data_IF_833227837277
#
_entry.id   IF_833227837277
#
_cell.length_a   1.000
_cell.length_b   1.000
_cell.length_c   1.000
_cell.angle_alpha   90.00
_cell.angle_beta   90.00
_cell.angle_gamma   90.00
#
_symmetry.space_group_name_H-M   'P 1'
#
loop_
_entity.id
_entity.type
_entity.pdbx_description
1 polymer ?
#
# COMPACT_ATOMS: atom_id res chain seq x y z
N UNK A 1 -54.52 33.77 -24.59
CA UNK A 1 -54.53 33.92 -26.04
C UNK A 1 -54.13 32.88 -26.83
N UNK A 2 -54.77 31.63 -27.00
CA UNK A 2 -55.84 31.57 -28.53
C UNK A 2 -53.75 31.03 -29.27
N UNK A 3 -54.53 29.72 -29.64
CA UNK A 3 -55.39 28.73 -30.36
C UNK A 3 -54.78 27.41 -31.04
N UNK A 4 -55.14 26.16 -30.37
CA UNK A 4 -56.02 25.18 -31.39
C UNK A 4 -55.48 25.07 -32.80
N UNK A 5 -55.09 24.38 -33.09
CA UNK A 5 -55.94 23.04 -34.00
C UNK A 5 -55.56 21.87 -34.87
N UNK A 6 -56.20 20.49 -34.38
CA UNK A 6 -56.74 19.51 -34.74
C UNK A 6 -56.93 19.42 -36.37
N UNK A 7 -56.53 18.37 -36.83
CA UNK A 7 -57.21 17.56 -37.98
C UNK A 7 -56.50 16.16 -38.08
N UNK A 8 -57.23 14.80 -37.50
CA UNK A 8 -57.74 13.87 -38.20
C UNK A 8 -57.96 13.52 -39.78
N UNK A 9 -57.44 12.20 -39.64
CA UNK A 9 -58.25 11.05 -40.94
C UNK A 9 -57.95 10.68 -41.65
N UNK A 10 -57.87 9.50 -41.97
CA UNK A 10 -57.93 8.51 -43.45
C UNK A 10 -57.56 7.25 -42.72
N UNK A 11 -58.12 6.34 -42.86
CA UNK A 11 -57.86 5.15 -43.03
C UNK A 11 -58.38 4.71 -44.45
N UNK A 12 -57.21 3.45 -44.97
CA UNK A 12 -57.62 2.37 -45.96
C UNK A 12 -57.36 1.15 -45.76
N UNK A 13 -57.92 0.35 -45.48
CA UNK A 13 -57.76 -1.17 -45.65
C UNK A 13 -57.65 -1.67 -47.67
N UNK A 14 -56.39 -2.63 -47.55
CA UNK A 14 -56.16 -3.01 -48.91
C UNK A 14 -55.52 -4.64 -48.14
N UNK A 15 -56.95 -5.25 -48.54
CA UNK A 15 -56.15 -6.82 -48.70
C UNK A 15 -55.92 -7.58 -50.06
N UNK A 16 -54.88 -8.03 -50.32
CA UNK A 16 -54.86 -8.89 -51.33
C UNK A 16 -53.53 -9.93 -50.63
N UNK A 17 -53.51 -10.79 -51.74
CA UNK A 17 -53.47 -12.76 -51.39
C UNK A 17 -52.11 -13.25 -50.96
N UNK A 18 -51.70 -14.07 -50.51
CA UNK A 18 -50.76 -14.84 -50.68
C UNK A 18 -50.33 -15.54 -52.08
N UNK A 19 -49.28 -16.11 -52.18
CA UNK A 19 -48.87 -17.38 -52.97
C UNK A 19 -47.91 -18.10 -52.15
N UNK A 20 -48.47 -19.18 -51.62
CA UNK A 20 -47.58 -20.19 -51.02
C UNK A 20 -46.29 -20.65 -51.51
N UNK A 21 -44.99 -20.53 -51.19
CA UNK A 21 -43.81 -20.98 -52.43
C UNK A 21 -43.04 -22.06 -51.09
N UNK A 22 -43.16 -22.89 -51.38
CA UNK A 22 -42.33 -24.46 -50.34
C UNK A 22 -40.58 -23.98 -50.79
N UNK A 23 -40.14 -23.47 -49.91
CA UNK A 23 -38.54 -23.30 -49.27
C UNK A 23 -37.56 -24.76 -48.89
N UNK A 24 -37.21 -25.28 -49.51
CA UNK A 24 -36.44 -26.46 -49.06
C UNK A 24 -35.30 -26.04 -48.14
N UNK A 25 -35.95 -26.70 -46.97
CA UNK A 25 -34.83 -26.41 -45.71
C UNK A 25 -33.42 -27.27 -46.13
N UNK A 26 -32.50 -26.53 -46.52
CA UNK A 26 -31.41 -27.14 -46.84
C UNK A 26 -30.41 -26.46 -45.36
N UNK A 27 -30.40 -27.04 -44.42
CA UNK A 27 -29.38 -26.67 -43.15
C UNK A 27 -27.76 -27.22 -43.21
N UNK A 28 -27.84 -25.95 -43.80
CA UNK A 28 -26.02 -25.26 -43.75
C UNK A 28 -25.61 -25.49 -42.14
N UNK A 29 -24.82 -26.32 -41.64
CA UNK A 29 -24.22 -26.47 -40.57
C UNK A 29 -23.43 -25.35 -40.58
N UNK A 30 -23.73 -23.97 -39.94
CA UNK A 30 -22.64 -23.02 -39.66
C UNK A 30 -21.93 -23.63 -38.38
N UNK A 31 -20.58 -23.85 -38.72
CA UNK A 31 -19.42 -24.11 -37.48
C UNK A 31 -18.99 -22.87 -37.23
N UNK A 32 -19.58 -22.01 -36.24
CA UNK A 32 -19.64 -21.10 -35.49
C UNK A 32 -18.09 -21.33 -35.00
N UNK A 33 -17.01 -20.79 -35.38
CA UNK A 33 -15.74 -20.29 -35.18
C UNK A 33 -15.25 -19.54 -33.95
N UNK A 34 -15.92 -19.95 -32.73
CA UNK A 34 -15.47 -19.61 -31.40
C UNK A 34 -14.02 -18.99 -31.81
N UNK A 35 -13.63 -18.22 -31.32
CA UNK A 35 -12.87 -16.96 -31.53
C UNK A 35 -12.31 -16.76 -30.48
N UNK A 36 -11.57 -18.02 -29.88
CA UNK A 36 -10.58 -17.93 -28.69
C UNK A 36 -9.69 -16.63 -28.35
N UNK A 37 -10.36 -14.99 -27.86
CA UNK A 37 -9.72 -14.15 -27.77
C UNK A 37 -8.54 -14.51 -27.15
N UNK A 38 -7.06 -14.26 -27.99
CA UNK A 38 -5.90 -15.32 -27.02
C UNK A 38 -5.86 -14.45 -25.62
N UNK A 39 -5.53 -15.63 -25.01
CA UNK A 39 -5.72 -15.24 -23.28
C UNK A 39 -4.36 -14.56 -22.95
N UNK A 40 -4.25 -13.14 -22.60
CA UNK A 40 -2.98 -12.29 -22.33
C UNK A 40 -2.13 -13.31 -21.69
N UNK A 41 -0.62 -13.46 -21.53
CA UNK A 41 0.39 -14.07 -21.44
C UNK A 41 1.36 -13.47 -20.53
N UNK A 42 2.32 -13.47 -19.94
CA UNK A 42 3.46 -12.89 -19.36
C UNK A 42 4.48 -14.07 -19.24
N UNK A 43 5.58 -14.00 -20.12
CA UNK A 43 6.76 -14.79 -20.26
C UNK A 43 5.86 -16.70 -20.58
N UNK A 44 5.15 -16.28 -21.79
CA UNK A 44 4.55 -17.50 -22.35
C UNK A 44 3.23 -17.90 -21.19
N UNK A 45 2.97 -17.87 -19.46
CA UNK A 45 2.59 -18.09 -19.08
C UNK A 45 0.87 -17.81 -18.83
N UNK A 46 -0.37 -18.35 -18.68
CA UNK A 46 -1.32 -17.28 -18.52
C UNK A 46 -1.60 -16.78 -17.86
N UNK A 47 -2.12 -15.28 -17.88
CA UNK A 47 -2.61 -14.75 -17.28
C UNK A 47 -3.90 -15.12 -16.82
N UNK A 48 -4.16 -15.51 -15.03
CA UNK A 48 -5.10 -15.02 -14.16
C UNK A 48 -5.66 -13.51 -13.86
N UNK A 49 -6.79 -13.19 -13.95
CA UNK A 49 -7.15 -12.14 -13.32
C UNK A 49 -8.58 -12.34 -12.37
N UNK A 50 -7.90 -12.32 -10.83
CA UNK A 50 -8.48 -12.08 -9.74
C UNK A 50 -9.36 -10.74 -9.37
N UNK A 51 -10.64 -10.47 -8.95
CA UNK A 51 -11.20 -9.32 -8.83
C UNK A 51 -12.13 -9.90 -7.45
N UNK A 52 -11.49 -8.62 -5.97
CA UNK A 52 -11.91 -8.89 -4.46
C UNK A 52 -12.53 -7.55 -4.74
N UNK A 53 -13.48 -7.85 -3.70
CA UNK A 53 -14.06 -6.52 -3.57
C UNK A 53 -14.50 -6.87 -1.56
N UNK A 54 -14.13 -5.68 -1.23
CA UNK A 54 -15.22 -6.24 0.65
C UNK A 54 -16.87 -6.58 0.04
N UNK A 55 -17.04 -7.17 1.06
CA UNK A 55 -18.44 -7.86 0.99
C UNK A 55 -19.27 -7.00 1.09
N UNK A 56 -19.35 -6.05 1.79
CA UNK A 56 -19.98 -4.69 2.16
C UNK A 56 -19.70 -3.62 2.22
N UNK A 57 -20.45 -2.48 1.60
CA UNK A 57 -20.08 -0.85 1.68
C UNK A 57 -19.66 -1.03 3.14
N UNK A 58 -18.81 0.16 3.47
CA UNK A 58 -17.89 0.75 4.64
C UNK A 58 -18.35 2.43 4.57
N UNK A 59 -19.25 2.43 5.74
CA UNK A 59 -19.11 4.08 6.11
C UNK A 59 -17.81 4.51 7.15
N UNK A 60 -17.04 5.08 6.30
CA UNK A 60 -15.93 5.79 7.23
C UNK A 60 -15.84 6.60 9.03
N UNK A 61 -15.66 6.32 9.56
CA UNK A 61 -15.90 6.76 11.34
C UNK A 61 -14.74 7.72 11.76
N UNK A 62 -15.40 8.57 12.86
CA UNK A 62 -14.39 9.26 13.49
C UNK A 62 -13.70 8.50 14.71
N UNK A 63 -12.88 7.49 14.62
CA UNK A 63 -12.70 6.39 15.17
C UNK A 63 -11.71 7.50 16.70
N UNK A 64 -11.96 7.46 18.00
CA UNK A 64 -11.39 8.22 18.70
C UNK A 64 -11.59 9.95 18.97
N UNK A 65 -12.89 10.15 17.77
CA UNK A 65 -12.90 11.70 17.67
C UNK A 65 -11.79 12.06 17.02
N UNK A 66 -11.20 11.57 15.86
CA UNK A 66 -10.08 11.54 14.79
C UNK A 66 -10.68 12.05 13.67
N UNK A 67 -9.73 12.73 12.85
CA UNK A 67 -10.20 12.59 11.18
C UNK A 67 -9.73 11.96 10.19
N UNK A 68 -9.30 10.97 10.61
CA UNK A 68 -8.98 9.68 10.08
C UNK A 68 -9.09 7.88 10.29
N UNK A 69 -9.33 7.33 9.34
CA UNK A 69 -9.81 6.17 9.52
C UNK A 69 -9.68 5.19 8.60
N UNK A 70 -8.72 3.91 9.61
CA UNK A 70 -8.20 2.52 8.79
C UNK A 70 -9.00 1.78 8.85
N UNK A 71 -9.69 1.06 8.05
CA UNK A 71 -10.32 0.23 7.89
C UNK A 71 -9.89 -1.22 7.33
N UNK A 72 -9.53 -2.14 7.47
CA UNK A 72 -9.34 -3.38 7.25
C UNK A 72 -10.11 -4.52 7.26
N UNK A 73 -10.35 -5.21 5.83
CA UNK A 73 -11.20 -6.12 5.38
C UNK A 73 -10.49 -6.90 5.03
N UNK A 74 -10.75 -8.73 5.14
CA UNK A 74 -10.42 -10.07 4.82
C UNK A 74 -10.73 -10.19 3.17
N UNK A 75 -10.30 -10.34 2.08
CA UNK A 75 -10.60 -10.90 1.26
C UNK A 75 -9.68 -11.76 0.48
N UNK A 76 -10.54 -12.93 -0.08
CA UNK A 76 -10.44 -14.03 -0.43
C UNK A 76 -10.01 -13.74 -1.96
N UNK A 77 -8.81 -14.04 -2.66
CA UNK A 77 -7.94 -14.36 -3.91
C UNK A 77 -8.48 -15.49 -4.69
N UNK A 78 -9.11 -16.76 -3.71
CA UNK A 78 -9.34 -18.29 -4.33
C UNK A 78 -8.22 -18.77 -4.85
N UNK A 79 -6.94 -18.47 -4.09
CA UNK A 79 -5.93 -18.89 -5.12
C UNK A 79 -5.45 -20.47 -5.07
N UNK A 80 -5.71 -21.08 -6.09
CA UNK A 80 -6.01 -22.55 -6.14
C UNK A 80 -4.40 -23.58 -6.02
N UNK A 81 -3.42 -22.69 -6.76
CA UNK A 81 -1.89 -22.79 -6.49
C UNK A 81 -1.13 -21.50 -6.54
N UNK A 82 0.31 -22.05 -6.20
CA UNK A 82 0.91 -20.54 -6.35
C UNK A 82 1.58 -20.06 -7.29
N UNK A 83 1.45 -18.52 -7.28
CA UNK A 83 1.08 -18.29 -8.21
C UNK A 83 2.18 -16.54 -7.82
N UNK A 84 2.38 -15.72 -8.99
CA UNK A 84 2.85 -14.93 -8.93
C UNK A 84 1.86 -13.28 -8.92
N UNK A 85 1.84 -12.57 -8.64
CA UNK A 85 1.38 -11.01 -9.01
C UNK A 85 2.20 -10.27 -9.31
N UNK A 86 1.47 -10.13 -10.88
CA UNK A 86 2.52 -9.59 -11.92
C UNK A 86 1.84 -8.11 -12.45
N UNK A 87 0.33 -7.70 -11.99
CA UNK A 87 -0.33 -6.54 -12.21
C UNK A 87 -1.04 -6.54 -10.75
N UNK A 88 -1.10 -5.08 -10.32
CA UNK A 88 -2.90 -4.54 -9.49
C UNK A 88 -3.00 -3.23 -9.78
N UNK A 89 -4.49 -3.68 -9.07
CA UNK A 89 -5.41 -2.43 -9.50
C UNK A 89 -6.03 -1.87 -8.62
N UNK A 90 -6.35 -1.12 -7.62
CA UNK A 90 -7.43 -0.57 -6.63
C UNK A 90 -8.25 0.38 -6.97
N UNK A 91 -9.45 0.48 -6.61
CA UNK A 91 -10.59 1.20 -7.53
C UNK A 91 -11.07 1.16 -5.84
N UNK A 92 -11.05 2.48 -5.73
CA UNK A 92 -11.27 3.54 -4.20
C UNK A 92 -13.22 3.21 -4.40
N UNK A 93 -13.89 3.19 -4.97
CA UNK A 93 -15.04 3.09 -5.11
C UNK A 93 -15.80 4.12 -6.27
N UNK A 94 -16.72 4.87 -6.62
CA UNK A 94 -17.51 5.30 -7.00
C UNK A 94 -18.04 6.97 -6.62
N UNK A 95 -18.23 7.61 -7.54
CA UNK A 95 -18.86 9.24 -7.22
C UNK A 95 -17.68 10.26 -6.19
N UNK A 96 -18.31 10.97 -5.40
CA UNK A 96 -17.59 11.56 -4.61
C UNK A 96 -17.44 11.14 -3.31
N UNK A 97 -17.32 9.64 -2.88
CA UNK A 97 -16.61 9.09 -1.83
C UNK A 97 -15.49 8.56 -2.52
N UNK A 98 -14.56 8.81 -3.22
CA UNK A 98 -13.36 8.52 -4.14
C UNK A 98 -12.32 9.79 -3.74
N UNK A 99 -12.89 10.74 -2.99
CA UNK A 99 -12.31 11.63 -2.28
C UNK A 99 -11.92 11.20 -0.55
N UNK A 100 -12.41 10.65 -0.42
CA UNK A 100 -12.18 10.19 0.83
C UNK A 100 -11.05 8.71 1.04
N UNK A 101 -10.78 8.21 0.05
CA UNK A 101 -9.75 7.15 0.10
C UNK A 101 -8.50 8.00 0.10
N UNK A 102 -7.90 7.88 1.12
CA UNK A 102 -6.40 8.63 1.27
C UNK A 102 -5.23 7.66 0.96
N UNK A 103 -5.64 6.15 0.95
CA UNK A 103 -4.41 5.03 0.42
C UNK A 103 -4.98 4.07 0.55
N UNK A 104 -4.45 2.56 -0.25
CA UNK A 104 -5.07 1.45 0.50
C UNK A 104 -3.55 0.44 0.65
N UNK A 105 -3.38 -0.52 1.42
CA UNK A 105 -2.48 -1.49 1.21
C UNK A 105 -2.86 -2.93 1.10
N UNK A 106 -2.33 -3.48 0.36
CA UNK A 106 -2.45 -5.24 0.68
C UNK A 106 -1.39 -5.92 1.17
N UNK A 107 -1.97 -6.74 2.04
CA UNK A 107 -0.72 -7.39 2.76
C UNK A 107 -1.43 -8.88 2.81
N UNK A 108 -0.27 -9.94 2.56
CA UNK A 108 -0.33 -11.28 2.45
C UNK A 108 -0.93 -12.08 3.76
N UNK A 109 -2.06 -12.96 4.11
CA UNK A 109 -1.96 -13.46 4.73
C UNK A 109 -1.58 -14.99 4.27
N UNK A 110 -0.80 -15.33 4.71
CA UNK A 110 0.13 -16.69 4.74
C UNK A 110 -1.22 -17.81 5.36
N UNK A 111 -1.40 -18.65 5.10
CA UNK A 111 -2.11 -20.03 5.06
C UNK A 111 -1.80 -20.51 6.79
N UNK A 112 -0.99 -20.33 7.40
CA UNK A 112 -1.04 -20.46 8.65
C UNK A 112 -1.31 -19.28 9.77
N UNK A 113 -1.95 -18.28 8.85
CA UNK A 113 -2.44 -16.77 9.86
C UNK A 113 -3.73 -16.86 9.38
N UNK A 114 -4.49 -17.66 8.60
CA UNK A 114 -5.63 -17.65 7.69
C UNK A 114 -6.97 -17.64 9.18
N UNK A 115 -6.85 -18.28 9.94
CA UNK A 115 -7.64 -18.94 10.94
C UNK A 115 -7.67 -17.47 12.33
N UNK A 116 -6.47 -16.94 12.15
CA UNK A 116 -6.38 -15.91 13.25
C UNK A 116 -7.10 -14.80 12.40
N UNK A 117 -7.47 -14.18 10.99
CA UNK A 117 -7.08 -13.18 10.33
C UNK A 117 -8.73 -13.34 9.92
N UNK A 118 -9.41 -14.40 9.84
CA UNK A 118 -11.12 -14.74 10.17
C UNK A 118 -11.62 -14.38 11.35
N UNK A 119 -10.99 -14.62 12.62
CA UNK A 119 -11.46 -14.21 13.98
C UNK A 119 -11.44 -12.82 13.81
N UNK A 120 -10.36 -11.83 13.80
CA UNK A 120 -10.21 -10.54 13.36
C UNK A 120 -11.56 -9.90 12.42
N UNK A 121 -11.75 -10.14 11.28
CA UNK A 121 -12.56 -9.54 10.53
C UNK A 121 -14.59 -10.10 11.03
N UNK A 122 -14.17 -10.14 11.99
CA UNK A 122 -16.01 -9.92 12.26
C UNK A 122 -17.07 -10.22 11.52
N UNK A 123 -17.59 -11.65 11.34
CA UNK A 123 -18.11 -12.70 9.74
C UNK A 123 -17.83 -11.44 8.91
N UNK A 124 -17.00 -10.98 8.39
CA UNK A 124 -16.36 -9.81 7.04
C UNK A 124 -17.10 -8.78 6.94
N UNK A 125 -17.13 -8.15 7.78
CA UNK A 125 -17.41 -6.46 8.33
C UNK A 125 -16.06 -5.65 8.54
N UNK A 126 -15.11 -6.37 8.89
CA UNK A 126 -13.88 -5.86 8.89
C UNK A 126 -13.49 -5.52 10.11
N UNK A 127 -12.45 -4.85 10.03
CA UNK A 127 -11.84 -4.09 11.86
C UNK A 127 -11.45 -2.71 11.49
N UNK A 128 -10.62 -1.87 12.53
CA UNK A 128 -9.99 -1.01 12.75
C UNK A 128 -8.79 -1.13 12.72
N UNK A 129 -7.81 -0.64 12.01
CA UNK A 129 -6.63 -1.45 11.89
C UNK A 129 -5.23 0.17 11.83
N UNK A 130 -5.61 0.71 12.60
CA UNK A 130 -4.32 1.84 12.45
C UNK A 130 -2.74 1.12 12.70
N UNK A 131 -2.04 1.75 11.75
CA UNK A 131 -0.69 1.11 11.32
C UNK A 131 -0.90 0.07 11.01
N UNK A 132 -0.16 -1.15 11.08
CA UNK A 132 -0.47 -2.36 10.72
C UNK A 132 -1.30 -3.66 11.14
N UNK A 133 -1.52 -4.26 10.73
CA UNK A 133 -2.89 -5.08 10.98
C UNK A 133 -2.42 -6.34 12.00
N UNK A 134 -2.59 -6.17 13.49
CA UNK A 134 -2.51 -6.93 14.05
C UNK A 134 -2.11 -8.32 14.00
N UNK A 135 -3.15 -8.71 13.59
CA UNK A 135 -3.01 -9.96 12.97
C UNK A 135 -2.11 -10.59 12.14
N UNK A 136 -1.14 -9.85 11.91
CA UNK A 136 0.53 -10.27 11.03
C UNK A 136 1.49 -9.74 12.11
N UNK A 137 1.03 -9.16 13.16
CA UNK A 137 1.89 -8.74 14.33
C UNK A 137 2.07 -7.28 14.88
N UNK A 138 2.81 -6.44 15.27
CA UNK A 138 3.00 -5.57 15.84
C UNK A 138 4.58 -5.00 16.08
N UNK A 139 4.51 -3.79 15.74
CA UNK A 139 5.84 -2.95 16.34
C UNK A 139 7.00 -2.90 14.98
N UNK A 140 8.00 -1.99 15.42
CA UNK A 140 8.78 -1.88 14.42
C UNK A 140 9.03 -2.93 13.39
N UNK A 141 9.77 -4.14 14.18
CA UNK A 141 10.43 -5.06 13.28
C UNK A 141 9.56 -5.95 12.48
N UNK A 142 8.75 -6.07 13.28
CA UNK A 142 6.99 -6.76 12.52
C UNK A 142 6.78 -5.67 10.91
N UNK A 143 6.76 -4.04 11.12
CA UNK A 143 6.32 -2.90 10.46
C UNK A 143 7.32 -3.40 8.85
N UNK A 144 8.40 -3.50 9.53
CA UNK A 144 9.80 -3.50 8.26
C UNK A 144 9.70 -5.01 7.32
N UNK A 145 8.70 -5.81 8.26
CA UNK A 145 8.82 -7.01 8.09
C UNK A 145 7.32 -7.76 7.20
N UNK A 146 6.71 -6.41 6.85
CA UNK A 146 5.55 -6.82 6.66
C UNK A 146 4.82 -7.32 5.52
N UNK A 147 4.25 -8.25 5.01
CA UNK A 147 4.15 -8.83 3.58
C UNK A 147 3.18 -7.96 2.72
N UNK A 148 3.66 -6.95 2.43
CA UNK A 148 3.30 -6.11 1.38
C UNK A 148 3.15 -6.94 0.14
N UNK A 149 2.00 -6.85 -0.08
CA UNK A 149 1.86 -7.18 -1.65
C UNK A 149 1.67 -5.99 -2.76
N UNK A 150 0.67 -5.35 -2.68
CA UNK A 150 0.79 -3.74 -3.34
C UNK A 150 0.20 -2.83 -2.45
N UNK A 151 0.16 -1.21 -3.02
CA UNK A 151 0.24 0.03 -2.16
C UNK A 151 -0.76 0.56 -3.71
N UNK A 152 -1.74 1.57 -3.28
CA UNK A 152 -2.23 2.64 -3.66
C UNK A 152 -2.32 3.62 -3.21
N UNK A 153 -2.06 4.84 -4.08
CA UNK A 153 -2.74 6.14 -3.32
C UNK A 153 -3.01 7.01 -4.33
N UNK A 154 -4.14 8.08 -4.19
CA UNK A 154 -4.43 9.10 -5.17
C UNK A 154 -3.60 9.19 -6.31
N UNK A 155 -3.79 8.80 -7.92
CA UNK A 155 -3.30 9.03 -9.03
C UNK A 155 -2.80 7.82 -9.99
N UNK A 156 -2.66 6.90 -8.53
CA UNK A 156 -2.26 5.67 -9.15
C UNK A 156 -3.40 4.71 -10.07
N UNK A 157 -2.67 4.60 -11.27
CA UNK A 157 -3.77 3.47 -12.23
C UNK A 157 -3.48 1.86 -11.88
N UNK A 158 -3.42 1.22 -13.02
CA UNK A 158 -2.71 -0.17 -12.83
C UNK A 158 -1.48 0.01 -12.15
N UNK A 159 -0.93 -0.73 -11.81
CA UNK A 159 0.57 -1.11 -11.46
C UNK A 159 0.98 -2.38 -11.70
N UNK A 160 1.99 -2.19 -12.69
CA UNK A 160 2.71 -3.33 -13.55
C UNK A 160 4.24 -3.43 -12.83
N UNK A 161 4.50 -4.68 -12.76
CA UNK A 161 5.35 -5.33 -12.19
C UNK A 161 6.59 -5.19 -13.53
N UNK A 162 8.06 -4.80 -13.19
CA UNK A 162 8.94 -5.22 -14.08
C UNK A 162 8.85 -6.27 -14.24
N UNK A 163 9.57 -6.44 -15.87
CA UNK A 163 9.13 -7.36 -16.42
C UNK A 163 10.02 -8.61 -16.34
N UNK A 164 9.48 -10.21 -15.97
CA UNK A 164 10.23 -11.16 -15.25
C UNK A 164 10.74 -11.34 -14.09
N UNK A 165 9.72 -10.32 -13.42
CA UNK A 165 9.94 -10.40 -11.73
C UNK A 165 7.93 -10.30 -11.70
N UNK A 166 7.48 -10.83 -10.24
CA UNK A 166 6.31 -11.25 -9.77
C UNK A 166 6.52 -11.28 -8.04
N UNK A 167 5.62 -10.60 -7.47
CA UNK A 167 4.78 -10.77 -6.02
C UNK A 167 4.68 -11.97 -5.74
N UNK A 168 5.45 -13.00 -4.92
CA UNK A 168 4.48 -14.03 -4.90
C UNK A 168 3.05 -14.07 -3.66
N UNK A 169 1.94 -15.08 -4.13
CA UNK A 169 1.17 -15.26 -3.79
C UNK A 169 0.99 -16.78 -3.74
N UNK A 170 1.17 -17.46 -2.38
CA UNK A 170 0.89 -18.86 -2.04
C UNK A 170 -0.52 -19.15 -2.14
N UNK A 171 -0.71 -20.51 -2.47
CA UNK A 171 -2.34 -21.32 -2.41
C UNK A 171 -2.59 -20.94 -0.98
N UNK A 172 -3.77 -20.86 -1.49
CA UNK A 172 -4.58 -20.99 -0.26
C UNK A 172 -4.65 -19.64 1.13
N UNK A 173 -3.41 -18.80 0.84
CA UNK A 173 -3.44 -17.36 1.03
C UNK A 173 -5.03 -16.66 1.19
N UNK A 174 -4.78 -15.79 2.25
CA UNK A 174 -6.07 -14.39 1.83
C UNK A 174 -5.01 -13.60 1.87
N UNK A 175 -5.94 -12.32 1.84
CA UNK A 175 -5.78 -10.95 1.41
C UNK A 175 -5.88 -9.78 2.42
N UNK A 176 -5.42 -9.50 3.41
CA UNK A 176 -6.11 -8.06 4.29
C UNK A 176 -6.32 -6.86 3.45
N UNK A 177 -7.21 -6.13 2.82
CA UNK A 177 -7.35 -4.62 2.29
C UNK A 177 -7.73 -3.92 3.43
N UNK A 178 -6.16 -2.94 3.65
CA UNK A 178 -6.25 -1.83 4.74
C UNK A 178 -6.72 -0.20 3.78
N UNK A 179 -7.47 0.07 4.16
CA UNK A 179 -7.92 1.04 3.64
C UNK A 179 -7.75 2.26 4.69
N UNK A 180 -7.69 3.46 4.11
CA UNK A 180 -7.21 4.73 5.32
C UNK A 180 -8.00 5.66 4.28
N UNK A 181 -9.23 6.27 5.04
CA UNK A 181 -10.11 7.42 5.09
C UNK A 181 -9.65 8.48 5.50
N UNK A 182 -9.98 9.77 4.93
CA UNK A 182 -9.57 10.96 5.45
C UNK A 182 -11.16 11.45 5.30
N UNK A 183 -11.50 11.92 6.57
CA UNK A 183 -12.59 12.34 7.18
C UNK A 183 -12.98 13.87 6.63
N UNK A 184 -11.67 14.38 6.26
CA UNK A 184 -12.05 15.95 6.00
C UNK A 184 -12.26 16.28 4.43
N UNK A 185 -12.43 15.06 3.80
CA UNK A 185 -13.01 14.77 2.96
C UNK A 185 -14.03 14.98 2.52
N UNK A 186 -15.13 13.68 3.78
CA UNK A 186 -16.40 13.25 3.87
C UNK A 186 -16.70 11.80 4.37
N UNK A 187 -17.43 11.08 4.82
CA UNK A 187 -17.84 10.58 5.30
C UNK A 187 -19.16 9.51 4.87
N UNK A 188 -18.71 9.33 3.39
CA UNK A 188 -19.94 8.45 2.35
C UNK A 188 -19.58 7.45 2.56
N UNK A 189 -20.92 6.30 2.24
CA UNK A 189 -20.31 4.88 2.46
C UNK A 189 -19.61 4.41 0.84
N UNK A 190 -18.66 3.56 1.47
CA UNK A 190 -17.63 3.49 0.24
C UNK A 190 -16.88 1.66 -0.33
N UNK A 191 -17.42 1.55 -1.31
CA UNK A 191 -16.88 -0.01 -1.54
C UNK A 191 -16.01 -0.12 -2.67
N UNK A 192 -14.84 -0.28 -1.90
CA UNK A 192 -13.75 -0.60 -2.53
C UNK A 192 -13.11 -1.71 -3.06
N UNK A 193 -12.54 -2.17 -4.11
CA UNK A 193 -12.28 -3.29 -5.11
C UNK A 193 -11.15 -3.58 -5.62
N UNK A 194 -10.27 -4.45 -5.28
CA UNK A 194 -9.02 -4.74 -6.12
C UNK A 194 -9.23 -5.97 -7.11
N UNK A 195 -8.28 -5.49 -8.12
CA UNK A 195 -8.05 -6.64 -9.20
C UNK A 195 -6.77 -6.56 -9.04
N UNK A 196 -6.09 -7.83 -9.50
CA UNK A 196 -4.60 -8.66 -9.39
C UNK A 196 -4.27 -9.45 -10.63
N UNK A 197 -4.08 -9.22 -11.37
CA UNK A 197 -3.12 -10.19 -12.16
C UNK A 197 -2.49 -11.03 -11.87
N UNK A 198 -2.24 -12.32 -12.29
CA UNK A 198 -1.30 -13.18 -11.70
C UNK A 198 -1.18 -14.60 -12.36
N UNK A 199 0.02 -14.88 -12.93
CA UNK A 199 0.46 -16.14 -13.19
C UNK A 199 1.07 -17.47 -12.38
N UNK A 200 0.55 -18.71 -12.89
CA UNK A 200 1.50 -19.59 -11.96
C UNK A 200 2.80 -19.45 -11.76
N UNK A 201 3.16 -19.79 -10.84
CA UNK A 201 4.88 -20.39 -9.91
C UNK A 201 5.92 -20.81 -11.09
N UNK A 202 4.79 -21.67 -12.55
CA UNK A 202 5.70 -22.42 -13.32
C UNK A 202 6.37 -21.04 -14.21
N UNK A 203 5.88 -19.95 -14.45
CA UNK A 203 6.04 -19.00 -14.80
C UNK A 203 7.86 -18.33 -14.72
N UNK A 204 8.16 -19.03 -12.89
CA UNK A 204 9.66 -18.87 -12.77
C UNK A 204 9.81 -17.62 -12.31
N UNK A 205 9.21 -16.61 -12.63
CA UNK A 205 9.64 -14.93 -12.20
C UNK A 205 10.43 -14.81 -11.19
N UNK A 206 11.40 -13.79 -11.06
CA UNK A 206 11.76 -12.95 -10.11
C UNK A 206 10.89 -12.98 -8.59
N UNK A 207 10.97 -13.63 -7.78
CA UNK A 207 10.18 -13.30 -6.36
C UNK A 207 10.92 -11.15 -6.18
N UNK A 208 9.62 -11.06 -6.09
CA UNK A 208 9.92 -9.53 -5.55
C UNK A 208 9.20 -9.33 -3.82
N UNK A 209 9.58 -8.31 -3.45
CA UNK A 209 9.20 -8.11 -1.86
C UNK A 209 9.51 -6.63 -2.16
N UNK A 210 8.30 -6.04 -1.53
CA UNK A 210 8.49 -4.22 -0.83
C UNK A 210 9.12 -4.49 0.52
N UNK A 211 10.15 -3.75 0.71
CA UNK A 211 10.76 -2.94 1.96
C UNK A 211 10.46 -1.59 2.15
N UNK A 212 9.55 -1.32 3.20
CA UNK A 212 9.62 -0.11 3.72
C UNK A 212 10.90 0.84 4.28
N UNK A 213 11.18 1.77 4.29
CA UNK A 213 12.49 3.08 4.41
C UNK A 213 11.87 4.01 5.28
N UNK A 214 11.24 3.59 6.46
CA UNK A 214 10.21 5.06 7.78
C UNK A 214 11.56 6.05 8.07
N UNK A 215 11.58 7.12 8.15
CA UNK A 215 12.17 8.15 9.38
C UNK A 215 11.00 8.72 10.07
N UNK A 216 11.65 9.30 10.99
CA UNK A 216 10.32 10.18 12.14
C UNK A 216 10.84 11.28 11.63
N UNK A 217 9.88 11.77 11.52
CA UNK A 217 9.28 13.18 11.20
C UNK A 217 9.47 13.96 12.89
N UNK A 218 10.16 15.01 12.66
CA UNK A 218 9.90 16.14 13.90
C UNK A 218 9.71 17.22 13.10
N UNK A 219 8.47 18.03 13.14
CA UNK A 219 8.28 18.98 12.32
C UNK A 219 7.85 20.06 13.68
N UNK A 220 8.26 21.33 14.03
CA UNK A 220 8.23 21.90 15.20
C UNK A 220 7.17 22.87 14.61
N UNK A 221 5.76 23.18 15.15
CA UNK A 221 5.20 24.90 14.85
C UNK A 221 5.71 26.15 14.12
N UNK A 222 5.75 26.70 13.00
CA UNK A 222 6.09 27.44 12.42
C UNK A 222 6.72 28.81 13.64
N UNK A 223 7.37 29.41 13.48
CA UNK A 223 8.25 30.54 14.25
C UNK A 223 6.50 31.53 14.47
N UNK A 224 6.53 32.05 15.40
CA UNK A 224 5.25 32.68 16.04
C UNK A 224 4.21 32.13 15.76
N UNK A 225 3.68 30.83 15.67
CA UNK A 225 2.60 30.18 15.66
C UNK A 225 2.74 29.07 17.30
N UNK A 226 1.69 29.33 18.11
CA UNK A 226 1.90 28.94 19.11
C UNK A 226 0.61 27.78 19.27
N UNK A 227 0.25 27.41 20.88
CA UNK A 227 -0.63 26.72 20.98
C UNK A 227 -0.33 25.23 22.13
N UNK A 228 -0.74 24.73 22.86
CA UNK A 228 -0.80 23.49 23.70
C UNK A 228 -0.20 22.43 22.80
N UNK A 229 -0.63 21.88 21.59
CA UNK A 229 0.05 20.95 20.78
C UNK A 229 1.36 20.95 20.17
N UNK A 230 1.53 22.51 20.08
CA UNK A 230 3.44 22.93 19.81
C UNK A 230 4.16 21.70 20.55
N UNK A 231 4.11 21.68 21.92
CA UNK A 231 4.69 20.92 22.45
C UNK A 231 4.77 19.40 21.67
N UNK A 232 5.91 18.54 21.51
CA UNK A 232 6.18 17.51 20.82
C UNK A 232 5.37 16.27 21.90
N UNK A 233 5.30 16.48 23.43
CA UNK A 233 5.48 15.37 24.48
C UNK A 233 3.80 15.63 24.50
N UNK A 234 2.88 16.60 24.53
CA UNK A 234 1.43 16.76 24.26
C UNK A 234 1.39 16.62 23.18
N UNK A 235 1.76 16.56 21.83
CA UNK A 235 1.42 15.82 20.65
C UNK A 235 1.42 14.42 20.51
N UNK A 236 2.05 13.54 21.17
CA UNK A 236 2.73 12.67 21.56
C UNK A 236 1.53 12.07 22.05
N UNK A 237 0.66 12.70 23.02
CA UNK A 237 -0.26 12.01 24.15
C UNK A 237 -1.37 12.36 22.99
N UNK A 238 -1.47 13.26 22.24
CA UNK A 238 -2.67 13.39 21.36
C UNK A 238 -2.60 12.25 20.71
N UNK A 239 -1.36 11.64 19.59
CA UNK A 239 -1.69 10.74 18.82
C UNK A 239 -1.98 9.35 19.40
N UNK A 240 -1.08 9.23 20.41
CA UNK A 240 -1.34 8.12 21.20
C UNK A 240 -3.21 8.19 21.69
N UNK A 241 -4.05 9.07 21.98
CA UNK A 241 -5.45 8.78 22.16
C UNK A 241 -5.90 8.62 20.99
N UNK A 242 -5.41 8.88 19.63
CA UNK A 242 -6.05 8.55 18.39
C UNK A 242 -6.30 7.32 17.86
N UNK A 243 -4.84 6.82 17.81
CA UNK A 243 -4.43 6.14 17.07
C UNK A 243 -4.21 4.57 18.41
N UNK A 244 -3.96 4.94 19.43
CA UNK A 244 -3.45 4.12 20.56
C UNK A 244 -2.12 4.40 20.91
N UNK A 245 -1.70 3.57 21.86
CA UNK A 245 -0.02 3.32 22.84
C UNK A 245 0.97 3.29 21.46
N UNK A 246 0.12 2.27 20.85
CA UNK A 246 1.38 1.57 19.63
C UNK A 246 2.47 2.78 19.06
N UNK A 247 1.83 3.76 18.83
CA UNK A 247 2.15 4.74 17.95
C UNK A 247 3.47 5.68 18.27
N UNK A 248 3.55 5.94 19.71
CA UNK A 248 4.83 6.61 20.74
C UNK A 248 5.87 5.51 20.96
N UNK A 249 5.46 4.49 21.22
CA UNK A 249 6.67 3.35 20.90
C UNK A 249 7.04 2.44 19.69
N UNK A 250 6.35 2.90 18.78
CA UNK A 250 6.81 2.94 17.58
C UNK A 250 7.78 4.01 16.77
N UNK A 251 7.33 5.52 17.40
CA UNK A 251 8.13 6.93 17.16
C UNK A 251 9.42 6.27 17.70
N UNK A 252 9.65 6.37 19.45
CA UNK A 252 10.59 6.25 19.88
C UNK A 252 11.51 4.82 19.30
N UNK A 253 11.30 3.93 18.88
CA UNK A 253 11.71 2.88 18.10
C UNK A 253 12.44 3.24 17.14
N UNK A 254 11.47 3.60 16.14
CA UNK A 254 11.85 4.12 14.67
C UNK A 254 13.16 5.62 15.05
N UNK A 255 13.28 6.77 15.60
CA UNK A 255 14.18 7.19 16.53
C UNK A 255 15.67 6.82 16.79
N UNK A 256 15.77 5.62 17.42
CA UNK A 256 16.36 4.66 18.27
C UNK A 256 16.85 4.01 16.80
N UNK A 257 16.11 3.37 15.83
CA UNK A 257 16.81 2.44 14.87
C UNK A 257 17.48 3.32 14.29
N UNK A 258 16.82 5.01 13.50
CA UNK A 258 17.61 6.11 13.02
C UNK A 258 19.14 6.25 13.42
N UNK A 259 19.28 6.21 15.32
CA UNK A 259 20.65 6.86 15.31
C UNK A 259 20.31 8.10 16.46
N UNK A 260 18.50 8.65 16.89
CA UNK A 260 18.39 9.48 17.01
C UNK A 260 18.09 9.46 18.79
N UNK A 261 18.31 10.28 19.21
CA UNK A 261 17.78 10.07 20.81
C UNK A 261 15.89 10.47 21.01
N UNK A 262 15.45 9.70 21.61
CA UNK A 262 13.86 9.65 21.45
C UNK A 262 13.38 10.72 22.73
N UNK A 263 14.30 10.88 23.81
CA UNK A 263 13.77 11.99 24.59
C UNK A 263 13.97 13.59 24.15
N UNK A 264 15.37 13.48 22.84
CA UNK A 264 15.51 14.94 22.81
C UNK A 264 15.62 14.87 21.33
N UNK A 265 14.61 14.52 20.35
CA UNK A 265 14.96 14.33 18.51
C UNK A 265 15.44 15.21 17.87
N UNK A 266 16.09 15.35 16.85
CA UNK A 266 16.21 16.43 16.06
C UNK A 266 15.27 16.56 15.32
N UNK A 267 14.70 17.86 15.58
CA UNK A 267 13.44 18.74 14.94
C UNK A 267 13.68 19.62 13.94
N UNK A 268 13.09 19.73 12.94
CA UNK A 268 13.17 20.59 11.87
C UNK A 268 12.23 20.22 10.52
N UNK A 269 12.72 21.28 9.28
CA UNK A 269 11.93 20.79 8.12
C UNK A 269 12.46 19.66 7.28
N UNK A 270 13.53 18.68 8.05
CA UNK A 270 14.25 17.68 7.09
C UNK A 270 14.38 16.33 8.28
N UNK A 271 13.98 15.37 7.50
CA UNK A 271 14.38 14.00 8.63
C UNK A 271 15.15 12.79 7.07
N UNK A 272 15.43 11.65 7.91
CA UNK A 272 16.56 11.08 7.51
C UNK A 272 16.80 9.94 8.00
N UNK A 273 16.83 8.51 7.64
CA UNK A 273 17.13 7.72 8.38
C UNK A 273 18.01 6.78 7.19
N UNK A 274 19.23 5.81 7.77
CA UNK A 274 20.45 5.29 6.74
C UNK A 274 20.12 4.01 7.06
N UNK A 275 19.71 3.08 6.19
CA UNK A 275 19.44 1.46 6.54
C UNK A 275 20.34 0.79 5.63
N UNK A 276 20.73 -0.23 6.69
CA UNK A 276 21.52 -1.17 6.20
C UNK A 276 21.23 -2.66 5.26
N UNK A 277 21.58 -2.51 4.25
CA UNK A 277 21.25 -3.97 3.58
C UNK A 277 22.42 -4.68 4.29
N UNK A 278 21.41 -5.90 4.34
CA UNK A 278 21.93 -7.46 4.66
C UNK A 278 22.00 -8.48 3.83
N UNK A 279 21.06 -8.38 2.95
CA UNK A 279 21.65 -9.35 1.68
C UNK A 279 21.43 -8.67 0.48
N UNK A 280 21.94 -9.46 -0.65
CA UNK A 280 22.58 -9.09 -1.89
C UNK A 280 21.39 -9.23 -2.63
N UNK A 281 21.05 -8.30 -3.75
CA UNK A 281 20.02 -8.35 -4.48
C UNK A 281 19.93 -7.05 -5.68
N UNK A 282 18.79 -6.53 -6.57
CA UNK A 282 18.37 -6.03 -7.00
C UNK A 282 17.70 -4.89 -6.73
N UNK A 283 17.41 -3.37 -6.74
CA UNK A 283 16.52 -2.85 -6.75
C UNK A 283 15.87 -2.61 -7.82
N UNK A 284 14.54 -2.97 -7.85
CA UNK A 284 13.59 -2.55 -9.24
C UNK A 284 13.00 -1.82 -9.48
N UNK A 285 12.35 -1.00 -8.18
CA UNK A 285 11.41 -0.10 -7.95
C UNK A 285 11.91 0.83 -6.74
N UNK A 286 11.32 2.21 -6.97
CA UNK A 286 10.80 2.79 -5.74
C UNK A 286 9.80 3.67 -5.74
N UNK A 287 8.99 3.75 -4.53
CA UNK A 287 8.19 5.13 -4.32
C UNK A 287 8.22 5.59 -3.23
N UNK A 288 7.60 7.17 -3.40
CA UNK A 288 7.75 7.76 -1.83
C UNK A 288 6.90 7.79 -1.72
N UNK A 289 6.84 7.97 -0.36
CA UNK A 289 5.19 8.45 0.72
C UNK A 289 5.93 9.49 1.70
N UNK A 290 4.56 10.40 1.88
CA UNK A 290 4.48 11.70 2.98
C UNK A 290 3.15 11.56 3.22
N UNK A 291 2.88 12.83 4.03
CA UNK A 291 1.53 13.43 4.15
C UNK A 291 1.44 14.78 3.70
N UNK A 292 0.35 15.80 4.17
CA UNK A 292 0.20 17.09 3.36
C UNK A 292 1.40 18.06 3.55
N UNK A 293 2.47 18.05 4.24
CA UNK A 293 3.50 18.99 4.50
C UNK A 293 4.80 18.52 3.33
N UNK A 294 4.50 17.31 3.13
CA UNK A 294 5.87 16.73 2.31
C UNK A 294 6.25 17.59 0.70
N UNK A 295 7.51 17.74 0.83
CA UNK A 295 7.89 19.02 -0.12
C UNK A 295 8.85 18.25 -1.11
N UNK A 296 9.66 17.31 -0.43
CA UNK A 296 10.72 16.32 -1.38
C UNK A 296 10.95 15.23 -0.65
N UNK A 297 11.22 14.11 -1.48
CA UNK A 297 11.57 12.46 -1.13
C UNK A 297 12.93 12.40 -1.72
N UNK A 298 14.18 11.94 -0.91
CA UNK A 298 14.89 10.89 -1.80
C UNK A 298 15.52 9.83 -1.35
N UNK A 299 15.70 8.91 -1.86
CA UNK A 299 16.57 7.44 -1.64
C UNK A 299 18.11 7.37 -2.19
N UNK A 300 18.96 7.69 -1.69
CA UNK A 300 20.41 7.55 -2.17
C UNK A 300 20.91 6.01 -1.01
N UNK A 301 21.47 5.46 -2.52
CA UNK A 301 22.28 3.94 -2.25
C UNK A 301 23.89 4.95 -1.66
N UNK A 302 24.51 4.59 -0.81
CA UNK A 302 25.84 4.92 -0.32
C UNK A 302 26.20 6.15 -0.07
N UNK A 303 25.16 7.17 0.35
CA UNK A 303 25.30 8.70 1.00
C UNK A 303 26.59 9.12 1.14
N UNK A 304 26.99 9.71 0.70
CA UNK A 304 28.24 10.49 1.54
C UNK A 304 29.70 9.57 1.18
N UNK A 305 29.50 8.30 0.13
CA UNK A 305 30.76 8.12 -0.35
C UNK A 305 30.67 8.06 -2.06
N UNK A 306 32.01 7.75 -2.59
CA UNK A 306 31.95 7.75 -3.85
C UNK A 306 31.46 6.68 -4.34
N UNK A 307 30.63 5.66 -3.95
CA UNK A 307 29.98 5.34 -4.39
C UNK A 307 28.19 5.42 -3.99
N UNK A 308 28.15 6.38 -3.78
CA UNK A 308 26.83 7.45 -4.05
C UNK A 308 25.70 6.88 -5.35
N UNK A 309 24.90 6.29 -5.29
CA UNK A 309 23.92 6.10 -6.25
C UNK A 309 22.38 6.70 -6.13
N UNK A 310 21.82 7.44 -6.83
CA UNK A 310 20.42 7.63 -6.61
C UNK A 310 19.37 6.71 -7.18
N UNK A 311 18.92 6.71 -5.97
CA UNK A 311 17.69 5.10 -6.45
C UNK A 311 16.58 5.84 -6.80
N UNK A 312 15.54 6.53 -6.10
CA UNK A 312 14.89 8.14 -5.91
C UNK A 312 15.13 9.54 -5.61
N UNK A 313 14.67 10.18 -6.42
CA UNK A 313 14.61 11.87 -6.15
C UNK A 313 13.35 11.95 -6.88
N UNK A 314 12.66 12.79 -5.81
CA UNK A 314 11.17 13.63 -5.83
C UNK A 314 11.19 14.89 -5.12
N UNK A 315 12.07 16.10 -6.10
CA UNK A 315 12.49 17.25 -5.95
C UNK A 315 11.09 18.16 -5.49
N UNK A 316 10.00 17.70 -6.00
CA UNK A 316 8.44 17.99 -5.58
C UNK A 316 7.79 17.20 -5.82
N UNK A 317 7.19 17.18 -4.31
CA UNK A 317 6.05 15.85 -4.08
C UNK A 317 5.05 16.25 -4.12
N UNK A 318 4.06 15.63 -4.35
CA UNK A 318 2.41 15.83 -4.35
C UNK A 318 2.36 14.71 -4.13
N UNK A 319 1.49 15.20 -3.12
CA UNK A 319 0.25 14.57 -2.01
C UNK A 319 -0.61 13.50 -2.75
N UNK A 320 -1.06 13.99 -4.07
CA UNK A 320 -1.65 13.85 -4.79
C UNK A 320 -1.22 12.56 -6.31
N UNK A 321 -0.29 12.23 -6.33
CA UNK A 321 0.88 11.46 -7.00
C UNK A 321 2.11 11.13 -6.64
N UNK A 322 1.69 9.57 -5.69
CA UNK A 322 3.14 8.65 -5.25
C UNK A 322 2.98 7.75 -5.68
N UNK A 323 3.51 7.67 -7.21
CA UNK A 323 3.58 6.67 -7.87
C UNK A 323 4.93 5.78 -7.86
N UNK A 324 4.61 4.52 -7.69
CA UNK A 324 6.05 3.96 -7.96
C UNK A 324 7.11 3.96 -8.98
N UNK A 325 8.25 4.40 -9.28
CA UNK A 325 9.25 4.66 -10.55
C UNK A 325 9.75 3.39 -10.62
N UNK A 326 10.14 2.36 -12.21
CA UNK A 326 10.71 1.20 -12.46
C UNK A 326 12.51 2.05 -12.51
N UNK A 327 13.02 1.49 -12.03
CA UNK A 327 14.70 1.64 -12.01
C UNK A 327 15.06 0.86 -13.24
N UNK A 328 15.55 1.58 -14.01
CA UNK A 328 16.51 1.11 -15.25
C UNK A 328 17.73 1.78 -15.56
N UNK A 329 18.90 1.24 -15.34
CA UNK A 329 19.54 -0.32 -15.06
C UNK A 329 18.83 -0.80 -13.71
N UNK A 330 18.60 -1.95 -13.29
CA UNK A 330 18.55 -2.34 -11.84
C UNK A 330 19.24 -1.88 -11.06
N UNK A 331 19.47 -1.38 -10.25
CA UNK A 331 20.61 -1.39 -9.04
C UNK A 331 20.75 -2.21 -7.94
N UNK A 332 22.31 -2.85 -8.30
CA UNK A 332 22.49 -4.24 -7.65
C UNK A 332 23.10 -3.36 -5.82
N UNK A 333 22.84 -4.19 -5.26
CA UNK A 333 23.17 -3.77 -3.58
C UNK A 333 23.80 -5.23 -3.05
N UNK A 334 24.53 -4.99 -2.03
CA UNK A 334 25.50 -5.97 -1.57
C UNK A 334 25.12 -5.75 -0.01
N UNK A 335 25.90 -6.98 0.90
CA UNK A 335 25.51 -6.80 2.46
C UNK A 335 26.37 -5.78 3.02
N UNK A 336 25.82 -4.72 3.56
CA UNK A 336 26.80 -3.47 4.06
C UNK A 336 26.56 -2.26 3.11
N UNK A 337 26.41 -2.22 2.20
CA UNK A 337 25.24 -1.37 1.74
C UNK A 337 24.30 -0.04 2.37
N UNK A 338 24.07 0.68 2.11
CA UNK A 338 23.70 1.34 3.08
C UNK A 338 22.10 2.21 1.96
N UNK A 339 21.23 2.20 2.28
CA UNK A 339 19.98 3.10 1.92
C UNK A 339 19.16 4.31 3.03
N UNK A 340 19.75 5.62 2.23
CA UNK A 340 19.51 6.76 3.06
C UNK A 340 18.04 7.42 2.48
N UNK A 341 17.00 7.46 3.30
CA UNK A 341 15.71 7.64 2.75
C UNK A 341 16.20 9.38 3.52
N UNK A 342 15.29 10.07 3.32
CA UNK A 342 15.85 11.79 3.40
C UNK A 342 14.53 12.62 2.75
N UNK A 343 13.37 13.27 3.79
CA UNK A 343 12.38 13.70 3.44
C UNK A 343 12.33 15.31 3.92
N UNK A 344 11.88 15.99 3.01
CA UNK A 344 11.42 18.00 3.26
C UNK A 344 10.48 18.23 3.35
N UNK A 345 10.14 19.09 4.23
CA UNK A 345 9.07 19.33 4.68
C UNK A 345 8.70 20.91 4.28
N UNK A 346 7.32 21.37 3.79
CA UNK A 346 6.79 22.50 4.24
C UNK A 346 5.91 23.17 5.39
N UNK A 347 6.39 23.36 6.80
CA UNK A 347 5.68 23.72 7.43
C UNK A 347 4.22 24.96 7.48
N UNK A 348 4.91 25.63 6.43
CA UNK A 348 3.69 27.07 5.94
C UNK A 348 2.09 25.82 5.57
N UNK A 349 2.20 24.90 4.96
CA UNK A 349 0.96 24.50 4.10
C UNK A 349 0.24 24.02 5.57
N UNK A 350 0.47 23.88 6.65
CA UNK A 350 -0.44 24.21 7.78
C UNK A 350 -1.49 24.69 7.73
N UNK A 351 -0.98 26.04 7.21
CA UNK A 351 -1.79 27.28 7.32
C UNK A 351 -2.46 27.90 5.98
N UNK A 352 -1.85 26.92 4.73
CA UNK A 352 -2.52 27.18 3.31
C UNK A 352 -3.16 26.70 3.20
N UNK A 353 -3.73 24.71 3.14
CA UNK A 353 -3.95 24.12 2.80
C UNK A 353 -5.20 24.51 3.58
N UNK A 354 -6.91 24.21 2.89
CA UNK A 354 -7.89 24.19 3.01
C UNK A 354 -8.20 23.03 4.80
N UNK A 355 -7.78 21.90 4.28
CA UNK A 355 -8.35 21.52 5.23
C UNK A 355 -7.05 20.94 6.45
N UNK A 356 -6.11 21.53 6.41
CA UNK A 356 -5.26 21.73 7.88
C UNK A 356 -5.41 22.93 8.85
N UNK A 357 -5.32 24.14 7.81
CA UNK A 357 -5.86 25.59 8.33
C UNK A 357 -6.67 25.56 9.30
N UNK A 358 -7.89 24.85 9.41
CA UNK A 358 -9.15 24.58 10.19
C UNK A 358 -8.91 23.91 11.66
N UNK A 359 -7.61 23.17 11.71
CA UNK A 359 -7.13 22.08 12.84
C UNK A 359 -6.07 23.04 13.78
N UNK A 360 -6.37 23.14 14.95
CA UNK A 360 -5.30 23.75 16.05
C UNK A 360 -4.28 23.09 15.58
N UNK A 361 -3.10 24.41 15.99
CA UNK A 361 -1.55 24.16 15.46
C UNK A 361 -0.80 22.90 16.33
N UNK A 362 0.25 22.41 15.23
CA UNK A 362 0.60 20.99 16.64
C UNK A 362 1.74 21.03 15.82
N UNK A 363 3.11 20.32 16.90
CA UNK A 363 3.64 19.55 16.67
C UNK A 363 3.70 18.19 15.66
N UNK A 364 4.18 17.96 14.58
CA UNK A 364 3.91 17.33 13.54
C UNK A 364 5.23 16.09 13.32
N UNK A 365 4.91 15.06 14.23
CA UNK A 365 5.20 13.39 14.03
C UNK A 365 5.01 12.62 12.82
N UNK A 366 5.86 10.81 12.93
CA UNK A 366 4.94 10.23 12.70
C UNK A 366 3.03 9.84 13.07
N UNK A 367 2.87 9.19 12.50
CA UNK A 367 1.53 9.52 13.09
C UNK A 367 0.87 8.98 11.46
N UNK A 368 -0.53 8.45 11.65
CA UNK A 368 -1.70 7.10 10.49
C UNK A 368 -2.27 8.70 10.08
N UNK A 369 -2.49 9.74 10.71
CA UNK A 369 -3.66 10.79 10.52
C UNK A 369 -3.01 11.35 9.39
N UNK A 370 -4.02 12.01 8.45
CA UNK A 370 -3.86 12.84 7.20
C UNK A 370 -3.19 14.16 7.17
N UNK A 371 -3.18 14.81 8.70
CA UNK A 371 -2.57 16.06 9.29
C UNK A 371 -1.16 15.62 10.03
N UNK A 372 -1.08 14.48 10.33
CA UNK A 372 0.06 13.80 10.87
C UNK A 372 1.11 13.88 9.43
N UNK A 373 2.62 13.11 10.19
CA UNK A 373 3.23 13.11 8.96
C UNK A 373 3.92 11.41 8.71
N UNK A 374 4.27 11.14 7.46
CA UNK A 374 5.90 10.30 7.41
C UNK A 374 6.55 10.78 6.71
N UNK A 375 8.12 9.71 6.81
CA UNK A 375 9.06 9.80 6.05
C UNK A 375 9.22 8.56 5.83
N UNK A 376 8.40 8.00 4.10
CA UNK A 376 8.85 6.59 3.91
C UNK A 376 9.16 6.14 2.22
N UNK A 377 10.28 5.91 1.92
CA UNK A 377 10.55 5.18 1.10
C UNK A 377 9.98 4.30 0.94
N UNK A 378 9.64 3.78 -0.10
CA UNK A 378 9.36 2.11 -0.47
C UNK A 378 10.41 1.77 -1.49
N UNK A 379 10.91 0.49 -1.44
CA UNK A 379 11.97 -0.11 -2.28
C UNK A 379 11.23 -1.51 -2.63
N UNK A 380 11.23 -1.90 -4.03
CA UNK A 380 11.10 -3.22 -4.47
C UNK A 380 12.08 -4.18 -4.87
N UNK A 381 12.49 -5.07 -4.59
CA UNK A 381 14.14 -6.03 -4.71
C UNK A 381 13.54 -7.07 -4.83
N UNK A 382 13.96 -7.47 -6.09
CA UNK A 382 14.51 -8.82 -6.57
C UNK A 382 15.93 -9.57 -5.68
N UNK A 383 15.96 -10.92 -5.72
CA UNK A 383 17.47 -11.71 -5.69
C UNK A 383 18.35 -11.66 -6.54
N UNK A 384 19.56 -11.65 -5.93
CA UNK A 384 20.55 -11.47 -7.50
C UNK A 384 20.07 -12.58 -8.56
N UNK A 385 20.35 -13.84 -7.92
CA UNK A 385 19.92 -15.08 -9.24
C UNK A 385 19.01 -15.06 -9.11
N UNK A 386 18.23 -15.64 -10.42
CA UNK A 386 17.13 -15.48 -11.17
C UNK A 386 16.41 -16.53 -11.00
N UNK A 387 17.12 -17.76 -10.88
CA UNK A 387 16.43 -18.60 -10.65
C UNK A 387 16.27 -19.50 -8.87
N UNK A 388 16.33 -17.69 -8.12
CA UNK A 388 16.12 -17.98 -6.39
C UNK A 388 14.42 -18.82 -6.42
N UNK A 389 14.65 -20.00 -5.60
CA UNK A 389 13.66 -20.35 -5.28
C UNK A 389 12.91 -19.69 -4.34
N UNK A 390 11.25 -19.46 -4.78
CA UNK A 390 10.17 -18.95 -3.67
C UNK A 390 10.21 -19.82 -2.56
N UNK A 391 10.69 -19.52 -1.17
CA UNK A 391 9.71 -20.18 -0.36
C UNK A 391 8.34 -20.20 0.26
N UNK A 392 7.62 -20.97 -0.83
CA UNK A 392 5.85 -20.39 -0.26
C UNK A 392 5.45 -20.54 1.18
N UNK A 393 5.98 -20.86 2.23
CA UNK A 393 5.63 -21.18 3.45
C UNK A 393 6.38 -19.82 3.88
N UNK A 394 7.26 -19.12 3.99
CA UNK A 394 7.45 -17.57 3.99
C UNK A 394 7.90 -16.81 2.67
N UNK A 395 6.84 -16.56 1.40
CA UNK A 395 7.83 -15.73 0.41
C UNK A 395 7.96 -14.36 0.97
N UNK A 396 7.78 -13.40 1.87
CA UNK A 396 8.53 -12.46 2.16
C UNK A 396 10.06 -12.41 2.11
N UNK A 397 10.82 -13.46 1.91
CA UNK A 397 12.04 -13.24 1.68
C UNK A 397 13.37 -12.43 0.91
N UNK A 398 12.89 -11.17 0.45
CA UNK A 398 13.20 -9.82 -0.04
C UNK A 398 14.82 -9.58 0.89
N UNK A 399 15.52 -9.00 -0.13
CA UNK A 399 16.69 -8.29 0.82
C UNK A 399 16.31 -7.95 2.35
N UNK A 400 16.66 -8.40 3.13
CA UNK A 400 16.65 -7.72 4.31
C UNK A 400 17.26 -6.32 4.73
N UNK A 401 16.73 -5.44 5.04
CA UNK A 401 17.05 -4.28 5.54
C UNK A 401 17.36 -4.36 6.97
N UNK A 402 18.48 -3.29 7.76
CA UNK A 402 18.42 -3.13 9.47
C UNK A 402 18.81 -2.08 9.65
N UNK A 403 18.89 -1.73 11.24
CA UNK A 403 19.11 -0.61 10.96
C UNK A 403 20.41 0.20 11.04
N UNK A 404 21.16 1.13 10.86
CA UNK A 404 22.32 1.71 10.84
C UNK A 404 23.62 1.24 11.18
N UNK A 405 24.51 1.44 10.42
CA UNK A 405 25.68 1.15 11.07
C UNK A 405 26.15 1.04 12.04
N UNK A 406 26.35 0.61 13.58
CA UNK A 406 26.72 0.75 14.51
C UNK A 406 25.49 0.92 15.51
N UNK A 407 24.47 1.03 15.18
CA UNK A 407 23.26 0.55 16.32
C UNK A 407 23.00 -0.97 17.36
N UNK A 408 23.45 -0.45 18.49
CA UNK A 408 23.09 -1.87 18.91
C UNK A 408 22.06 -2.76 19.19
N UNK A 409 22.68 -4.05 18.90
CA UNK A 409 21.26 -5.10 18.68
C UNK A 409 20.62 -4.70 20.35
N UNK A 410 19.15 -4.37 20.25
CA UNK A 410 18.48 -4.59 21.74
C UNK A 410 18.49 -6.08 22.12
N UNK A 411 18.93 -6.27 23.13
CA UNK A 411 19.77 -7.18 24.06
C UNK A 411 19.02 -8.75 23.56
N UNK A 412 19.74 -9.60 22.86
CA UNK A 412 19.58 -11.03 22.68
C UNK A 412 19.95 -11.57 24.54
N UNK A 413 18.79 -11.92 25.20
CA UNK A 413 18.45 -12.42 26.50
C UNK A 413 19.82 -13.65 26.76
N UNK A 414 20.51 -13.14 27.94
CA UNK A 414 21.44 -14.00 28.20
C UNK A 414 21.04 -14.91 28.21
N UNK A 415 22.17 -15.90 27.40
CA UNK A 415 21.74 -17.55 27.82
C UNK A 415 21.59 -18.26 28.85
N UNK A 416 20.61 -19.06 29.16
CA UNK A 416 20.26 -19.74 30.68
C UNK A 416 21.77 -20.74 30.56
N UNK A 417 22.58 -21.21 31.66
CA UNK A 417 23.36 -22.16 31.58
C UNK A 417 22.30 -23.12 31.31
N UNK A 418 23.32 -24.09 30.25
CA UNK A 418 22.61 -25.54 30.69
C UNK A 418 22.48 -26.37 31.84
N UNK A 419 21.56 -26.37 32.82
CA UNK A 419 21.55 -27.63 34.02
C UNK A 419 21.57 -28.73 33.07
N UNK A 420 22.45 -29.39 33.85
CA UNK A 420 23.39 -30.71 33.38
C UNK A 420 22.12 -31.38 34.30
N UNK A 421 21.43 -32.23 33.59
CA UNK A 421 20.87 -33.18 34.56
C UNK A 421 21.73 -34.25 34.89
N UNK A 422 22.15 -34.88 36.06
CA UNK A 422 22.95 -36.33 36.33
C UNK A 422 21.79 -36.08 37.47
N UNK A 423 20.99 -37.28 37.78
CA UNK A 423 20.33 -37.69 38.48
C UNK A 423 19.64 -39.15 38.41
#
# INVERSE_FOLDING_TARGET
MQSTNAATGGTSLLRLMAPVLALVIGSTMLSACSSSTPSATVDGAPVTTLNMASTTGYTPQAINGGTDDYHCTLVNPQVKQNSFIVSSQFFPGTGKSVAEVHHAILFLVPPKLVRAAKTADDHGKGWTCFGEPPVLGTGIAQFLAMPWLSAWAPGHGKDVMPLTTGTPLPKGSLIIMQVHYNLLAGDLPVTPHVQLDTVPASANLRPTSIQPLPAVPNIPCPTGVTGPRCDRSVELKNLAKRFGSYITTFDAGLETICGQNPANPPSGNTTTCTWRVRTAGYIVRAAPHMHLLGKALSITLNDGTAHAKTVLDVPNYDFNYQNAINIKPWIKVSPGDTLKVSCTYDPTLAQKLPQLRKLPPHFVTWGDGTSDEMCLGLVWQVPLNASTKVDWKNPTGGIQIGGPPGGHRPGGRPGMPATSANG
#
